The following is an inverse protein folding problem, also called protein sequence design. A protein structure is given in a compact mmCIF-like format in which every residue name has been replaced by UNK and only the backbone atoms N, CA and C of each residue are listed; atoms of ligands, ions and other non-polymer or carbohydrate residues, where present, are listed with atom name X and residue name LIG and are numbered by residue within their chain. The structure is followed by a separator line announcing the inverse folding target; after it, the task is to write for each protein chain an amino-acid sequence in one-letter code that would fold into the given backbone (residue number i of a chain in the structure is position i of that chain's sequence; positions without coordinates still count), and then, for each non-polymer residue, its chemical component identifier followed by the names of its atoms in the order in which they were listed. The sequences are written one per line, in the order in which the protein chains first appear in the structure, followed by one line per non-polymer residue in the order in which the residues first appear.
data_IF_981192663107
#
_entry.id   IF_981192663107
#
_cell.length_a   1.000
_cell.length_b   1.000
_cell.length_c   1.000
_cell.angle_alpha   90.00
_cell.angle_beta   90.00
_cell.angle_gamma   90.00
#
_symmetry.space_group_name_H-M   'P 1'
#
loop_
_entity.id
_entity.type
_entity.pdbx_description
1 polymer ?
#
# COMPACT_ATOMS: atom_id res chain seq x y z
N UNK A 1 -23.34 6.25 -5.11
CA UNK A 1 -21.91 6.23 -5.47
C UNK A 1 -21.60 4.54 -5.84
N UNK A 2 -20.93 4.76 -7.42
CA UNK A 2 -20.77 3.12 -8.31
C UNK A 2 -19.47 2.81 -7.29
N UNK A 3 -18.91 1.52 -7.60
CA UNK A 3 -18.13 0.87 -7.30
C UNK A 3 -16.16 1.46 -7.64
N UNK A 4 -17.27 1.91 -8.84
CA UNK A 4 -15.78 2.46 -10.20
C UNK A 4 -15.58 4.20 -8.99
N UNK A 5 -16.67 4.81 -8.98
CA UNK A 5 -16.25 5.91 -7.95
C UNK A 5 -15.83 6.05 -6.46
N UNK A 6 -16.13 4.98 -6.15
CA UNK A 6 -15.33 4.30 -4.45
C UNK A 6 -13.76 4.04 -4.39
N UNK A 7 -13.44 3.57 -5.63
CA UNK A 7 -12.06 3.02 -6.31
C UNK A 7 -11.50 3.93 -6.47
N UNK A 8 -11.68 5.57 -7.37
CA UNK A 8 -11.29 6.39 -8.04
C UNK A 8 -10.96 7.41 -6.88
N UNK A 9 -12.01 7.48 -5.93
CA UNK A 9 -11.86 8.47 -4.69
C UNK A 9 -10.40 7.94 -3.56
N UNK A 10 -10.85 6.81 -3.05
CA UNK A 10 -9.53 5.67 -2.71
C UNK A 10 -8.32 6.11 -3.52
N UNK A 11 -8.09 6.04 -4.37
CA UNK A 11 -6.86 6.53 -5.15
C UNK A 11 -6.00 7.78 -5.12
N UNK A 12 -7.22 8.64 -5.13
CA UNK A 12 -6.78 10.02 -4.73
C UNK A 12 -6.69 9.94 -3.42
N UNK A 13 -7.07 9.53 -2.64
CA UNK A 13 -6.26 9.50 -0.89
C UNK A 13 -5.04 9.72 -0.55
N UNK A 14 -5.13 8.08 -1.62
CA UNK A 14 -3.89 7.50 -1.28
C UNK A 14 -2.94 8.15 -1.87
N UNK A 15 -2.95 8.69 -3.28
CA UNK A 15 -2.36 10.01 -3.82
C UNK A 15 -1.85 11.09 -3.50
N UNK A 16 -2.56 11.72 -2.52
CA UNK A 16 -2.78 12.73 -1.90
C UNK A 16 -1.47 12.43 -0.90
N UNK A 17 -1.94 11.38 0.05
CA UNK A 17 -1.07 10.94 1.32
C UNK A 17 0.59 11.03 1.11
N UNK A 18 0.81 10.40 -0.58
CA UNK A 18 2.08 10.03 -0.81
C UNK A 18 2.46 11.65 -1.49
N UNK A 19 1.94 12.34 -2.21
CA UNK A 19 2.34 14.05 -2.76
C UNK A 19 2.76 14.49 -1.32
N UNK A 20 1.69 14.30 -0.08
CA UNK A 20 1.89 15.19 1.08
C UNK A 20 3.24 14.67 1.93
N UNK A 21 3.69 13.43 1.54
CA UNK A 21 5.03 12.78 2.36
C UNK A 21 5.92 13.17 1.42
N UNK A 22 6.16 13.20 0.39
CA UNK A 22 7.42 13.05 -0.27
C UNK A 22 6.88 14.38 -1.91
N UNK A 23 6.25 14.81 -1.90
CA UNK A 23 6.09 16.20 -3.06
C UNK A 23 7.02 16.80 -3.36
N UNK A 24 8.02 16.68 -2.42
CA UNK A 24 9.07 17.84 -2.28
C UNK A 24 10.34 16.79 -3.38
N UNK A 25 10.10 15.66 -3.53
CA UNK A 25 10.92 14.74 -4.09
C UNK A 25 10.70 13.75 -5.08
N UNK A 26 9.20 14.27 -5.40
CA UNK A 26 8.73 14.00 -6.50
C UNK A 26 8.01 15.00 -7.38
N UNK A 27 8.66 15.07 -8.62
CA UNK A 27 8.90 15.85 -9.85
C UNK A 27 7.32 15.88 -10.17
N UNK A 28 6.78 17.30 -10.65
CA UNK A 28 5.49 17.54 -11.74
C UNK A 28 5.63 16.14 -12.43
N UNK A 29 6.87 16.26 -13.35
CA UNK A 29 6.81 15.23 -14.63
C UNK A 29 6.51 13.70 -14.25
N UNK A 30 7.22 13.48 -12.74
CA UNK A 30 6.46 12.22 -11.86
C UNK A 30 5.95 11.59 -11.36
N UNK A 31 4.79 12.31 -10.96
CA UNK A 31 3.16 12.08 -10.38
C UNK A 31 2.40 11.10 -11.49
N UNK A 32 2.35 11.88 -12.90
CA UNK A 32 1.90 10.45 -13.10
C UNK A 32 2.09 8.93 -13.21
N UNK A 33 3.04 8.87 -13.18
CA UNK A 33 3.88 7.65 -13.03
C UNK A 33 3.66 6.97 -11.62
N UNK A 34 3.64 8.03 -10.55
CA UNK A 34 3.46 7.86 -9.32
C UNK A 34 1.70 7.19 -8.96
N UNK A 35 1.24 8.07 -9.61
CA UNK A 35 -0.89 7.84 -10.05
C UNK A 35 -0.52 6.28 -10.48
N UNK A 36 0.04 5.95 -11.66
CA UNK A 36 -0.35 4.89 -12.07
C UNK A 36 0.32 3.32 -10.86
N UNK A 37 1.33 3.70 -10.68
CA UNK A 37 2.11 2.83 -9.45
C UNK A 37 1.09 2.62 -8.59
N UNK A 38 0.78 3.55 -8.00
CA UNK A 38 -0.51 3.89 -6.49
C UNK A 38 -1.74 3.20 -7.29
N UNK A 39 -2.04 2.60 -8.41
CA UNK A 39 -3.48 1.76 -8.58
C UNK A 39 -2.90 0.75 -8.95
N UNK A 40 -1.60 0.50 -9.32
CA UNK A 40 -1.33 -1.07 -9.31
C UNK A 40 -1.21 -1.50 -7.88
N UNK A 41 -0.54 -1.17 -6.91
CA UNK A 41 -0.51 -1.38 -5.82
C UNK A 41 -1.41 -1.32 -5.42
N UNK A 42 -2.86 -0.63 -5.38
CA UNK A 42 -3.78 -0.94 -4.76
C UNK A 42 -4.52 -2.56 -5.34
N UNK A 43 -4.64 -2.51 -6.72
CA UNK A 43 -5.04 -3.57 -7.25
C UNK A 43 -4.14 -4.62 -6.62
N UNK A 44 -3.28 -4.95 -6.40
CA UNK A 44 -2.29 -6.34 -6.14
C UNK A 44 -2.61 -6.33 -4.75
N UNK A 45 -2.73 -5.13 -3.52
CA UNK A 45 -3.26 -5.21 -2.64
C UNK A 45 -4.91 -5.82 -2.08
N UNK A 46 -5.53 -5.33 -2.84
CA UNK A 46 -7.34 -6.09 -3.21
C UNK A 46 -7.37 -7.47 -3.42
N UNK A 47 -6.29 -8.01 -4.32
CA UNK A 47 -6.03 -9.29 -4.74
C UNK A 47 -5.20 -9.79 -3.51
N UNK A 48 -4.30 -9.48 -2.87
CA UNK A 48 -3.72 -9.81 -1.59
C UNK A 48 -4.20 -10.68 -0.65
N UNK A 49 -5.52 -9.12 -0.19
CA UNK A 49 -6.49 -9.13 0.81
C UNK A 49 -7.56 -10.37 0.47
N UNK A 50 -7.92 -10.73 -0.94
CA UNK A 50 -9.10 -11.75 -1.18
C UNK A 50 -8.17 -12.86 -0.93
N UNK A 51 -6.96 -13.04 -0.53
CA UNK A 51 -6.68 -14.44 -0.59
C UNK A 51 -6.80 -15.03 1.03
N UNK A 52 -7.75 -16.31 0.84
CA UNK A 52 -7.80 -16.77 2.41
C UNK A 52 -6.57 -17.49 2.88
N UNK A 53 -5.76 -16.94 3.94
CA UNK A 53 -4.53 -17.56 4.59
C UNK A 53 -5.24 -18.26 5.89
N UNK A 54 -4.59 -19.48 5.86
CA UNK A 54 -5.00 -20.34 7.03
C UNK A 54 -4.31 -19.72 8.66
N UNK A 55 -3.02 -18.64 8.42
CA UNK A 55 -2.63 -18.17 9.55
C UNK A 55 -2.77 -16.59 9.21
N UNK A 56 -3.91 -15.69 8.99
CA UNK A 56 -4.25 -14.65 8.43
C UNK A 56 -3.64 -13.19 9.68
N UNK A 57 -3.77 -13.77 10.33
CA UNK A 57 -3.37 -13.28 12.25
C UNK A 57 -2.56 -13.72 12.54
N UNK A 58 -1.48 -14.39 12.36
CA UNK A 58 -0.09 -14.77 12.88
C UNK A 58 1.20 -14.05 12.06
N UNK A 59 2.73 -13.28 11.84
CA UNK A 59 3.31 -12.48 11.71
C UNK A 59 3.80 -14.03 10.93
N UNK A 60 4.74 -13.37 9.84
CA UNK A 60 5.12 -14.09 9.13
C UNK A 60 6.63 -14.73 9.60
N UNK A 61 7.26 -13.80 10.33
CA UNK A 61 8.62 -13.63 11.28
C UNK A 61 8.42 -13.32 12.46
N UNK A 62 8.57 -13.99 13.54
CA UNK A 62 8.45 -14.07 15.14
C UNK A 62 9.97 -13.38 15.22
N UNK A 63 9.49 -12.15 16.12
CA UNK A 63 10.68 -11.51 16.78
C UNK A 63 10.87 -12.27 17.92
N UNK A 64 12.59 -12.28 18.25
CA UNK A 64 13.01 -13.29 19.58
C UNK A 64 13.74 -12.26 19.61
N UNK A 65 14.12 -12.16 21.05
CA UNK A 65 15.13 -11.26 21.83
C UNK A 65 16.10 -11.86 21.39
N UNK A 66 16.82 -11.66 21.18
CA UNK A 66 18.54 -12.39 21.52
C UNK A 66 19.13 -12.32 23.09
N UNK A 67 19.13 -13.30 23.47
CA UNK A 67 19.38 -13.01 25.04
C UNK A 67 20.85 -13.94 25.61
N UNK A 68 21.77 -14.05 24.41
CA UNK A 68 23.09 -14.33 24.35
C UNK A 68 23.42 -15.18 25.71
N UNK A 69 22.36 -16.24 25.82
CA UNK A 69 22.73 -17.33 26.51
C UNK A 69 23.59 -18.37 25.88
N UNK A 70 24.87 -18.54 26.23
CA UNK A 70 25.60 -19.82 25.83
C UNK A 70 26.04 -20.53 27.15
#
# INVERSE_FOLDING_TARGET
MTAEQQNDQGLEAWLALVIARYGDHIPAVERERVRESVRGLRAAADTLAAFPLTNADEPDVLFRVYRGED
#
